data_IF_786444816060
#
_entry.id   IF_786444816060
#
_cell.length_a   1.000
_cell.length_b   1.000
_cell.length_c   1.000
_cell.angle_alpha   90.00
_cell.angle_beta   90.00
_cell.angle_gamma   90.00
#
_symmetry.space_group_name_H-M   'P 1'
#
loop_
_entity.id
_entity.type
_entity.pdbx_description
1 polymer ?
#
# COMPACT_ATOMS: atom_id res chain seq x y z
N UNK A 1 15.33 -19.55 24.79
CA UNK A 1 13.90 -19.13 23.97
C UNK A 1 12.55 -19.22 25.03
N UNK A 2 12.12 -18.29 25.71
CA UNK A 2 11.27 -18.67 26.60
C UNK A 2 9.81 -19.14 25.41
N UNK A 3 9.38 -20.24 25.93
CA UNK A 3 8.22 -20.63 25.16
C UNK A 3 7.12 -19.54 25.24
N UNK A 4 6.20 -19.30 23.86
CA UNK A 4 5.55 -17.92 24.08
C UNK A 4 4.43 -18.27 24.59
N UNK A 5 4.65 -17.52 25.88
CA UNK A 5 3.18 -17.60 26.84
C UNK A 5 1.75 -17.48 26.76
N UNK A 6 1.86 -16.50 25.38
CA UNK A 6 0.21 -15.95 24.60
C UNK A 6 -0.08 -17.02 23.66
N UNK A 7 -0.89 -15.79 22.84
CA UNK A 7 -1.30 -16.11 21.41
C UNK A 7 -0.39 -16.12 20.34
N UNK A 8 1.45 -15.59 20.51
CA UNK A 8 2.16 -16.31 19.89
C UNK A 8 2.43 -17.26 19.48
N UNK A 9 1.89 -18.39 20.14
CA UNK A 9 2.09 -20.21 20.02
C UNK A 9 1.12 -20.46 18.86
N UNK A 10 0.40 -19.73 19.05
CA UNK A 10 -0.77 -19.86 17.50
C UNK A 10 -0.09 -19.80 16.06
N UNK A 11 0.89 -18.56 16.14
CA UNK A 11 1.72 -18.18 14.97
C UNK A 11 2.52 -18.99 14.56
N UNK A 12 3.09 -19.60 13.68
CA UNK A 12 4.22 -20.23 12.89
C UNK A 12 5.60 -19.83 13.64
N UNK A 13 6.23 -20.64 13.76
CA UNK A 13 7.27 -20.12 14.41
C UNK A 13 8.37 -19.03 13.74
N UNK A 14 8.33 -19.14 12.53
CA UNK A 14 9.11 -18.56 11.20
C UNK A 14 8.50 -16.86 11.31
N UNK A 15 7.12 -16.55 11.49
CA UNK A 15 6.44 -15.43 11.33
C UNK A 15 6.62 -14.66 12.80
N UNK A 16 6.93 -15.24 13.77
CA UNK A 16 7.24 -14.73 15.52
C UNK A 16 7.91 -13.64 15.32
N UNK A 17 8.92 -13.86 14.75
CA UNK A 17 10.02 -12.97 14.89
C UNK A 17 10.10 -12.33 13.41
N UNK A 18 9.07 -12.25 12.20
CA UNK A 18 8.98 -11.65 11.13
C UNK A 18 9.18 -10.49 11.21
N UNK A 19 9.56 -9.30 10.63
CA UNK A 19 9.55 -7.75 10.83
C UNK A 19 8.27 -7.70 9.58
N UNK A 20 7.44 -6.88 10.35
CA UNK A 20 6.32 -6.29 9.32
C UNK A 20 6.96 -5.71 8.24
N UNK A 21 6.38 -5.47 7.02
CA UNK A 21 6.76 -4.75 6.00
C UNK A 21 5.86 -3.56 5.75
N UNK A 22 7.44 -2.16 6.10
CA UNK A 22 7.47 -0.96 6.03
C UNK A 22 7.06 -0.42 4.38
N UNK A 23 5.61 -0.41 4.06
CA UNK A 23 5.38 0.35 2.54
C UNK A 23 5.32 1.90 2.77
N UNK A 24 5.45 2.40 1.53
CA UNK A 24 5.05 3.40 0.93
C UNK A 24 4.35 4.24 1.93
N UNK A 25 3.98 5.93 2.17
CA UNK A 25 2.34 6.47 2.60
C UNK A 25 1.87 7.02 1.76
N UNK A 26 0.45 6.87 1.37
CA UNK A 26 -0.24 7.14 0.73
C UNK A 26 -0.19 8.76 0.85
N UNK A 27 -0.20 9.55 -0.41
CA UNK A 27 -0.80 10.88 0.02
C UNK A 27 -2.04 11.37 0.58
N UNK A 28 -3.00 10.78 0.65
CA UNK A 28 -4.24 10.53 1.74
C UNK A 28 -4.06 10.19 3.08
N UNK A 29 -3.06 9.61 3.38
CA UNK A 29 -2.98 9.46 5.03
C UNK A 29 -2.03 10.92 5.68
N UNK A 30 -1.27 11.82 4.61
CA UNK A 30 -1.22 12.97 4.84
C UNK A 30 -1.65 13.93 4.86
N UNK A 31 -3.21 14.20 4.62
CA UNK A 31 -4.00 15.05 5.30
C UNK A 31 -3.75 15.54 6.85
N UNK A 32 -3.56 16.77 6.42
CA UNK A 32 -3.43 17.74 8.00
C UNK A 32 -2.01 17.21 8.55
N UNK A 33 -0.85 16.85 8.41
CA UNK A 33 0.18 16.61 8.88
C UNK A 33 1.37 16.85 7.93
N UNK A 34 0.86 17.54 6.79
CA UNK A 34 1.39 18.37 5.58
C UNK A 34 0.84 19.79 5.24
N UNK A 35 2.05 20.98 4.54
CA UNK A 35 1.06 22.08 5.21
C UNK A 35 0.70 22.36 3.40
N UNK A 36 1.12 21.26 2.24
CA UNK A 36 0.64 20.97 0.97
C UNK A 36 -0.89 20.14 1.02
N UNK A 37 -1.81 21.03 0.22
CA UNK A 37 -2.92 19.96 -0.45
C UNK A 37 -2.34 18.52 -0.97
N UNK A 38 -3.43 17.60 -0.44
CA UNK A 38 -2.97 15.98 -1.11
C UNK A 38 -2.80 16.00 -2.73
N UNK A 39 -3.49 16.72 -3.53
CA UNK A 39 -3.51 16.72 -5.19
C UNK A 39 -2.13 17.60 -5.58
N UNK A 40 -1.32 18.05 -4.49
CA UNK A 40 -0.50 18.66 -4.88
C UNK A 40 1.34 17.97 -4.17
N UNK A 41 0.75 17.08 -3.38
CA UNK A 41 1.85 15.55 -3.77
C UNK A 41 2.35 15.09 -4.12
N UNK A 42 3.69 14.88 -4.33
CA UNK A 42 4.13 14.55 -5.39
C UNK A 42 4.79 13.40 -5.04
N UNK A 43 4.64 11.95 -5.49
CA UNK A 43 5.09 10.72 -5.01
C UNK A 43 5.75 10.36 -5.84
N UNK A 44 6.75 9.94 -5.24
CA UNK A 44 8.25 9.44 -5.90
C UNK A 44 9.32 7.80 -5.21
N UNK A 45 8.31 7.69 -4.47
CA UNK A 45 8.66 6.77 -3.41
C UNK A 45 7.97 5.18 -3.31
N UNK A 46 7.38 5.03 -4.51
CA UNK A 46 6.91 3.54 -4.75
C UNK A 46 6.64 3.08 -6.44
N UNK A 47 7.95 3.31 -6.97
CA UNK A 47 8.34 3.14 -8.21
C UNK A 47 7.30 3.04 -9.53
N UNK A 48 6.32 3.98 -8.59
CA UNK A 48 4.86 3.42 -9.81
C UNK A 48 5.29 3.90 -11.28
N UNK A 49 4.89 3.80 -12.11
CA UNK A 49 4.58 4.89 -13.73
C UNK A 49 4.90 6.38 -13.62
N UNK A 50 5.15 7.32 -13.47
CA UNK A 50 4.60 8.40 -13.57
C UNK A 50 3.60 9.32 -14.57
N UNK A 51 3.74 8.36 -15.67
CA UNK A 51 3.01 8.64 -16.71
C UNK A 51 1.54 7.92 -16.42
N UNK A 52 0.49 7.19 -15.38
CA UNK A 52 0.18 6.26 -14.73
C UNK A 52 0.02 4.91 -15.99
N UNK A 53 -1.07 4.28 -16.00
CA UNK A 53 -1.79 3.61 -16.81
C UNK A 53 -2.16 3.79 -18.80
N UNK A 54 -1.97 2.79 -19.26
CA UNK A 54 -1.80 3.08 -20.66
C UNK A 54 -3.29 3.34 -21.36
N UNK A 55 -3.50 5.01 -21.81
CA UNK A 55 -5.08 4.86 -22.38
C UNK A 55 -6.08 4.02 -22.89
N UNK A 56 -5.12 2.83 -23.35
CA UNK A 56 -5.92 1.85 -24.01
C UNK A 56 -6.69 0.81 -23.07
N UNK A 57 -5.83 0.86 -21.61
CA UNK A 57 -5.95 0.28 -20.80
C UNK A 57 -7.67 1.14 -20.41
N UNK A 58 -7.20 1.99 -19.77
CA UNK A 58 -8.40 2.46 -19.46
C UNK A 58 -9.83 2.65 -19.97
N UNK A 59 -9.45 2.79 -21.73
CA UNK A 59 -11.21 2.19 -22.11
C UNK A 59 -11.28 0.89 -22.35
N UNK A 60 -10.74 0.05 -21.89
CA UNK A 60 -10.81 -1.31 -21.65
C UNK A 60 -11.17 -1.65 -20.57
N UNK A 61 -11.03 -1.45 -19.26
CA UNK A 61 -11.44 -1.20 -18.15
C UNK A 61 -12.86 -0.47 -17.97
N UNK A 62 -13.29 0.83 -18.28
CA UNK A 62 -14.16 1.12 -18.88
C UNK A 62 -15.61 0.51 -20.00
N UNK A 63 -15.23 -0.40 -20.42
CA UNK A 63 -15.88 -1.04 -21.14
C UNK A 63 -16.24 -2.38 -20.69
N UNK A 64 -15.57 -3.13 -19.47
CA UNK A 64 -15.29 -4.22 -18.98
C UNK A 64 -16.98 -4.63 -17.65
N UNK A 65 -17.70 -5.69 -17.92
CA UNK A 65 -18.85 -5.87 -17.98
C UNK A 65 -19.18 -6.19 -16.23
N UNK A 66 -17.97 -6.29 -15.83
CA UNK A 66 -17.95 -6.78 -14.24
C UNK A 66 -16.93 -5.81 -13.66
N UNK A 67 -16.99 -4.70 -13.73
CA UNK A 67 -16.73 -3.26 -13.45
C UNK A 67 -17.58 -1.95 -13.27
N UNK A 68 -18.40 -2.05 -14.73
CA UNK A 68 -19.36 -0.79 -14.84
C UNK A 68 -20.79 -1.78 -14.86
#
# INVERSE_FOLDING_TARGET
MSEAEGIEKLIRSDLVTFGGYSASKSPETLVGQVEVPVESIIKLDANENPYGCSPRVNQTLAAYPYLN
#
